data_IF_414242984191
#
_entry.id   IF_414242984191
#
_cell.length_a   1.000
_cell.length_b   1.000
_cell.length_c   1.000
_cell.angle_alpha   90.00
_cell.angle_beta   90.00
_cell.angle_gamma   90.00
#
_symmetry.space_group_name_H-M   'P 1'
#
loop_
_entity.id
_entity.type
_entity.pdbx_description
1 polymer ?
#
# COMPACT_ATOMS: atom_id res chain seq x y z
N UNK A 1 -16.42 -26.19 -51.63
CA UNK A 1 -16.21 -25.18 -50.83
C UNK A 1 -16.25 -25.04 -49.12
N UNK A 2 -15.10 -25.51 -48.14
CA UNK A 2 -15.63 -25.58 -46.77
C UNK A 2 -14.78 -24.33 -46.58
N UNK A 3 -15.52 -23.58 -45.64
CA UNK A 3 -14.98 -22.68 -45.07
C UNK A 3 -14.92 -22.75 -43.81
N UNK A 4 -13.50 -22.68 -43.35
CA UNK A 4 -13.15 -22.84 -42.11
C UNK A 4 -13.12 -22.01 -41.63
N UNK A 5 -13.64 -21.32 -40.52
CA UNK A 5 -14.02 -20.60 -39.29
C UNK A 5 -13.00 -20.44 -38.48
N UNK A 6 -11.72 -20.20 -38.32
CA UNK A 6 -10.82 -19.70 -36.89
C UNK A 6 -11.10 -18.94 -36.36
N UNK A 7 -11.80 -19.42 -34.91
CA UNK A 7 -11.92 -18.46 -34.21
C UNK A 7 -10.74 -18.04 -33.08
N UNK A 8 -10.18 -17.53 -33.12
CA UNK A 8 -9.12 -16.85 -32.72
C UNK A 8 -9.44 -16.37 -31.05
N UNK A 9 -9.12 -17.42 -30.16
CA UNK A 9 -9.22 -17.15 -28.59
C UNK A 9 -8.29 -15.97 -28.67
N UNK A 10 -8.48 -14.55 -28.33
CA UNK A 10 -7.78 -13.48 -27.66
C UNK A 10 -7.39 -13.92 -26.37
N UNK A 11 -6.17 -14.35 -25.35
CA UNK A 11 -6.03 -14.08 -24.18
C UNK A 11 -6.39 -13.08 -23.80
N UNK A 12 -7.17 -12.53 -23.39
CA UNK A 12 -6.91 -11.22 -22.41
C UNK A 12 -6.38 -11.33 -20.95
N UNK A 13 -4.84 -11.25 -21.59
CA UNK A 13 -4.15 -11.44 -20.08
C UNK A 13 -4.30 -10.18 -19.05
N UNK A 14 -5.55 -10.19 -18.14
CA UNK A 14 -6.06 -9.34 -17.03
C UNK A 14 -4.51 -9.25 -16.16
N UNK A 15 -4.28 -8.00 -16.61
CA UNK A 15 -3.25 -7.40 -15.33
C UNK A 15 -3.30 -7.99 -14.26
N UNK A 16 -2.95 -8.88 -13.06
CA UNK A 16 -2.52 -9.28 -12.04
C UNK A 16 -3.11 -7.84 -11.01
N UNK A 17 -3.89 -8.11 -9.92
CA UNK A 17 -3.80 -6.92 -8.95
C UNK A 17 -2.94 -6.64 -8.89
N UNK A 18 -2.03 -5.48 -8.91
CA UNK A 18 -1.03 -4.90 -7.98
C UNK A 18 -1.27 -3.90 -7.21
N UNK A 19 -1.17 -3.82 -5.36
CA UNK A 19 -1.19 -3.29 -4.48
C UNK A 19 -1.50 -2.02 -5.07
N UNK A 20 -2.17 -0.79 -4.00
CA UNK A 20 -1.87 0.57 -4.36
C UNK A 20 -1.31 0.90 -5.73
N UNK A 21 -2.04 0.84 -7.27
CA UNK A 21 -1.25 1.23 -8.18
C UNK A 21 0.30 1.87 -8.15
N UNK A 22 1.06 1.50 -9.10
CA UNK A 22 2.29 1.79 -8.74
C UNK A 22 2.51 3.94 -8.06
N UNK A 23 1.06 4.34 -9.05
CA UNK A 23 0.90 5.69 -8.37
C UNK A 23 0.67 6.06 -7.03
N UNK A 24 -0.17 5.17 -6.44
CA UNK A 24 -0.13 5.47 -4.52
C UNK A 24 0.84 4.39 -3.78
N UNK A 25 1.80 3.67 -4.64
CA UNK A 25 3.36 3.36 -3.63
C UNK A 25 4.40 4.70 -3.59
N UNK A 26 4.45 5.05 -5.27
CA UNK A 26 5.34 6.19 -5.14
C UNK A 26 4.69 7.12 -4.25
N UNK A 27 3.57 7.88 -4.18
CA UNK A 27 3.22 9.05 -3.85
C UNK A 27 3.94 8.53 -2.36
N UNK A 28 2.98 7.57 -1.90
CA UNK A 28 3.23 7.17 -0.73
C UNK A 28 5.02 7.07 0.03
N UNK A 29 5.81 6.59 -0.52
CA UNK A 29 7.03 6.80 -0.58
C UNK A 29 7.79 8.35 -0.63
N UNK A 30 7.15 9.12 -1.62
CA UNK A 30 7.79 10.05 -1.63
C UNK A 30 7.17 11.24 -0.67
N UNK A 31 6.08 11.29 0.41
CA UNK A 31 5.72 11.65 1.26
C UNK A 31 6.60 11.50 2.08
N UNK A 32 6.60 10.03 2.73
CA UNK A 32 7.73 9.58 3.61
C UNK A 32 8.99 10.29 3.66
N UNK A 33 9.81 10.77 2.37
CA UNK A 33 10.91 11.42 2.19
C UNK A 33 10.68 12.82 2.90
N UNK A 34 9.48 13.67 2.78
CA UNK A 34 9.15 14.73 3.15
C UNK A 34 9.25 15.12 4.22
N UNK A 35 8.79 13.71 6.23
CA UNK A 35 8.61 13.81 6.81
C UNK A 35 10.18 13.24 7.96
N UNK A 36 10.32 12.22 6.90
CA UNK A 36 11.89 11.29 7.68
C UNK A 36 12.69 12.18 8.25
N UNK A 37 13.28 12.17 9.45
CA UNK A 37 14.13 12.79 9.76
C UNK A 37 15.77 12.80 8.93
N UNK A 38 16.78 13.77 9.00
CA UNK A 38 17.92 14.01 8.38
C UNK A 38 19.03 12.51 8.66
N UNK A 39 18.57 11.84 9.60
CA UNK A 39 19.50 10.53 10.21
C UNK A 39 18.99 9.78 9.30
N UNK A 40 17.58 9.50 9.14
CA UNK A 40 16.72 8.53 8.63
C UNK A 40 17.01 8.67 7.09
N UNK A 41 17.23 9.82 6.59
CA UNK A 41 17.26 9.88 5.38
C UNK A 41 18.30 9.43 4.92
N UNK A 42 19.85 9.64 5.68
CA UNK A 42 20.74 9.52 5.61
C UNK A 42 21.19 7.74 5.68
N UNK A 43 20.13 7.28 6.71
CA UNK A 43 20.42 5.80 6.95
C UNK A 43 20.15 4.70 5.76
N UNK A 44 18.72 5.21 4.83
CA UNK A 44 17.88 4.62 3.88
C UNK A 44 18.41 4.82 2.95
N UNK A 45 19.03 5.97 2.43
CA UNK A 45 20.10 5.90 1.11
C UNK A 45 21.42 4.97 1.20
N UNK A 46 21.72 5.46 2.05
CA UNK A 46 22.88 4.34 2.42
C UNK A 46 22.69 2.54 2.16
N UNK A 47 21.60 2.24 2.60
CA UNK A 47 21.36 0.70 3.44
C UNK A 47 20.61 0.55 1.95
N UNK A 48 20.05 1.70 0.88
CA UNK A 48 19.34 1.23 -0.42
C UNK A 48 20.66 1.50 -1.40
N UNK A 49 21.98 2.27 -1.18
CA UNK A 49 22.42 2.44 -2.36
C UNK A 49 22.42 3.01 -3.32
N UNK A 50 21.17 4.18 -2.98
CA UNK A 50 20.83 5.41 -3.52
C UNK A 50 20.64 7.00 -2.94
N UNK A 51 21.33 7.48 -3.14
CA UNK A 51 22.25 9.23 -3.00
C UNK A 51 20.70 9.90 -3.12
N UNK A 52 20.66 9.37 -4.52
CA UNK A 52 19.20 11.03 -5.12
C UNK A 52 17.88 10.61 -4.03
N UNK A 53 17.46 11.95 -4.15
CA UNK A 53 16.01 12.57 -3.57
C UNK A 53 15.01 11.47 -3.38
N UNK A 54 14.47 10.63 -4.98
CA UNK A 54 13.77 9.31 -4.73
C UNK A 54 14.09 8.05 -4.49
N UNK A 55 14.98 7.74 -3.50
CA UNK A 55 15.78 7.34 -2.73
C UNK A 55 14.62 5.78 -1.97
N UNK A 56 13.64 6.53 -1.56
CA UNK A 56 11.92 5.61 -1.34
C UNK A 56 11.35 5.34 -2.46
N UNK A 57 10.95 5.96 -3.14
CA UNK A 57 9.97 6.26 -4.23
C UNK A 57 10.55 4.92 -5.42
N UNK A 58 12.14 5.11 -5.40
CA UNK A 58 12.75 4.12 -6.61
C UNK A 58 12.51 2.38 -6.42
N UNK A 59 11.74 2.08 -5.06
CA UNK A 59 12.18 1.14 -4.54
C UNK A 59 10.25 0.94 -4.32
N UNK A 60 9.74 1.55 -4.18
CA UNK A 60 8.36 1.48 -3.76
C UNK A 60 7.36 0.31 -4.24
N UNK A 61 7.23 0.18 -5.31
CA UNK A 61 6.61 -1.03 -6.15
C UNK A 61 7.81 -2.50 -6.61
N UNK A 62 8.65 -2.15 -5.59
CA UNK A 62 9.64 -3.21 -5.66
C UNK A 62 9.08 -4.99 -5.62
N UNK A 63 8.30 -4.74 -4.31
CA UNK A 63 7.52 -6.01 -3.93
C UNK A 63 6.56 -6.45 -4.87
N UNK A 64 6.11 -5.79 -5.60
CA UNK A 64 4.94 -6.26 -6.37
C UNK A 64 5.47 -7.00 -7.45
N UNK A 65 7.10 -6.19 -8.04
CA UNK A 65 7.37 -6.99 -9.64
C UNK A 65 7.96 -8.28 -9.08
N UNK A 66 8.77 -8.38 -7.55
CA UNK A 66 9.59 -9.51 -7.00
C UNK A 66 8.41 -10.94 -6.65
N UNK A 67 6.94 -11.11 -6.34
CA UNK A 67 6.42 -11.68 -5.82
C UNK A 67 6.09 -12.17 -7.55
N UNK A 68 6.28 -11.99 -8.97
CA UNK A 68 6.00 -12.86 -9.98
C UNK A 68 7.18 -13.92 -10.19
N UNK A 69 8.53 -13.43 -9.63
CA UNK A 69 9.79 -14.32 -9.99
C UNK A 69 9.76 -15.33 -8.86
N UNK A 70 10.25 -16.57 -9.59
CA UNK A 70 10.80 -17.90 -9.24
C UNK A 70 11.00 -17.61 -7.42
N UNK A 71 11.74 -16.93 -6.88
CA UNK A 71 12.25 -16.91 -5.66
C UNK A 71 11.42 -16.23 -4.99
N UNK A 72 10.97 -15.30 -5.37
CA UNK A 72 9.83 -14.26 -4.45
C UNK A 72 8.63 -14.47 -4.36
N UNK A 73 8.13 -15.41 -5.07
CA UNK A 73 6.48 -15.90 -4.90
C UNK A 73 6.08 -16.18 -4.09
N UNK A 74 6.74 -16.52 -3.38
CA UNK A 74 6.26 -16.64 -1.51
C UNK A 74 6.22 -15.31 -0.86
N UNK A 75 6.19 -14.52 -1.19
CA UNK A 75 5.78 -13.33 -0.81
C UNK A 75 4.31 -12.79 -1.29
N UNK A 76 3.34 -13.82 -2.21
CA UNK A 76 2.22 -13.38 -2.80
C UNK A 76 1.25 -12.94 -1.55
N UNK A 77 1.15 -13.87 -0.72
CA UNK A 77 0.13 -13.59 0.17
C UNK A 77 0.87 -12.41 1.38
N UNK A 78 2.02 -11.77 1.81
CA UNK A 78 2.15 -11.00 2.30
C UNK A 78 1.90 -9.32 1.85
N UNK A 79 1.16 -9.33 0.83
CA UNK A 79 0.49 -7.96 0.21
C UNK A 79 -1.09 -7.68 0.75
N UNK A 80 -1.46 -8.24 1.42
CA UNK A 80 -2.54 -8.04 2.28
C UNK A 80 -3.30 -9.12 3.35
N UNK A 81 -4.33 -8.92 4.20
CA UNK A 81 -5.02 -9.65 4.88
C UNK A 81 -6.30 -9.92 4.42
N UNK A 82 -7.01 -11.01 4.28
CA UNK A 82 -8.33 -11.75 4.16
C UNK A 82 -9.53 -11.33 5.42
N UNK A 83 -9.67 -10.35 5.07
CA UNK A 83 -10.96 -10.38 6.39
C UNK A 83 -12.04 -11.06 6.06
N UNK A 84 -12.23 -12.15 6.90
CA UNK A 84 -13.67 -12.65 6.88
C UNK A 84 -14.94 -12.19 7.48
N UNK A 85 -14.85 -11.18 7.41
CA UNK A 85 -16.39 -10.26 7.95
C UNK A 85 -17.46 -10.14 6.77
N UNK A 86 -18.55 -9.08 7.08
CA UNK A 86 -19.57 -9.22 5.95
C UNK A 86 -20.40 -7.45 6.14
N UNK A 87 -19.63 -7.30 4.98
CA UNK A 87 -20.05 -5.80 5.08
C UNK A 87 -21.04 -6.30 4.11
N UNK A 88 -22.08 -4.83 4.33
CA UNK A 88 -21.56 -3.22 5.04
C UNK A 88 -21.96 -3.58 6.45
N UNK A 89 -22.28 -4.23 7.08
CA UNK A 89 -23.06 -4.84 8.29
C UNK A 89 -21.96 -4.92 9.56
N UNK A 90 -20.76 -5.53 8.90
CA UNK A 90 -19.58 -5.15 10.12
C UNK A 90 -18.62 -5.73 8.73
N UNK A 91 -17.54 -5.02 9.58
CA UNK A 91 -16.11 -4.39 8.80
C UNK A 91 -15.07 -4.90 9.54
N UNK A 92 -14.36 -5.61 10.13
CA UNK A 92 -13.90 -6.43 11.37
C UNK A 92 -12.71 -7.15 11.10
N UNK A 93 -11.52 -7.04 11.22
CA UNK A 93 -10.17 -7.52 10.59
C UNK A 93 -9.72 -8.32 12.31
N UNK A 94 -9.83 -9.66 11.93
CA UNK A 94 -8.96 -10.00 13.44
C UNK A 94 -7.87 -11.06 12.94
N UNK A 95 -7.09 -11.08 13.57
CA UNK A 95 -5.25 -11.77 13.35
C UNK A 95 -5.49 -13.22 13.62
N UNK A 96 -5.83 -13.41 14.22
CA UNK A 96 -6.07 -14.93 14.59
C UNK A 96 -6.94 -16.04 13.46
N UNK A 97 -7.87 -14.82 12.76
CA UNK A 97 -8.85 -15.51 11.84
C UNK A 97 -8.33 -15.21 10.62
N UNK A 98 -7.74 -14.07 9.96
CA UNK A 98 -7.47 -13.65 9.00
C UNK A 98 -5.82 -13.95 8.40
N UNK A 99 -5.21 -13.73 9.37
CA UNK A 99 -3.29 -14.02 8.67
C UNK A 99 -3.47 -15.75 9.07
N UNK A 100 -3.03 -16.19 7.40
CA UNK A 100 -2.93 -17.20 6.78
C UNK A 100 -1.51 -18.01 7.90
N UNK A 101 -1.40 -19.07 8.33
CA UNK A 101 -0.10 -19.61 8.33
C UNK A 101 0.87 -19.56 7.47
N UNK A 102 0.97 -19.20 5.83
CA UNK A 102 1.52 -18.98 5.05
C UNK A 102 2.00 -17.37 5.29
N UNK A 103 1.99 -16.63 6.27
CA UNK A 103 1.85 -15.23 6.18
C UNK A 103 0.34 -14.14 5.44
N UNK A 104 0.49 -13.09 5.87
CA UNK A 104 -0.07 -11.84 5.72
C UNK A 104 0.51 -9.99 5.79
N UNK A 105 0.12 -9.67 5.22
CA UNK A 105 0.64 -8.36 5.46
C UNK A 105 0.73 -7.66 6.81
N UNK A 106 0.06 -8.31 7.66
CA UNK A 106 0.60 -7.83 8.99
C UNK A 106 1.99 -8.40 9.52
N UNK A 107 1.29 -9.87 9.58
CA UNK A 107 3.41 -10.58 10.01
C UNK A 107 4.15 -10.67 9.09
N UNK A 108 4.07 -9.98 7.83
CA UNK A 108 4.91 -9.85 7.09
C UNK A 108 6.19 -8.37 7.11
N UNK A 109 5.21 -7.50 7.67
CA UNK A 109 5.25 -6.16 7.90
C UNK A 109 6.11 -6.34 9.43
N UNK A 110 5.49 -6.89 10.78
CA UNK A 110 6.54 -6.99 11.52
C UNK A 110 8.03 -7.79 11.16
N UNK A 111 7.87 -8.95 10.51
CA UNK A 111 8.86 -9.71 10.43
C UNK A 111 10.15 -8.93 9.32
N UNK A 112 9.59 -8.16 8.48
CA UNK A 112 10.46 -7.47 8.21
C UNK A 112 10.69 -5.77 8.11
N UNK A 113 10.30 -5.40 9.43
CA UNK A 113 10.81 -4.68 10.35
C UNK A 113 11.92 -5.27 11.04
N UNK A 114 11.74 -6.41 11.66
CA UNK A 114 12.69 -7.10 12.46
C UNK A 114 13.85 -7.61 11.90
N UNK A 115 13.73 -7.66 10.31
CA UNK A 115 14.84 -8.15 9.39
C UNK A 115 15.97 -6.29 9.07
N UNK A 116 14.69 -5.42 9.34
CA UNK A 116 15.64 -4.32 8.90
C UNK A 116 17.09 -3.63 10.28
N UNK A 117 16.04 -4.39 11.20
CA UNK A 117 17.35 -4.21 12.27
C UNK A 117 17.84 -5.13 12.76
N UNK A 118 17.97 -6.18 12.03
CA UNK A 118 19.25 -7.20 12.54
C UNK A 118 20.74 -7.00 12.02
N UNK A 119 21.31 -6.71 12.55
CA UNK A 119 22.62 -6.48 11.93
C UNK A 119 23.34 -7.65 11.29
N UNK A 120 23.27 -8.87 11.85
CA UNK A 120 23.77 -9.86 11.44
C UNK A 120 23.58 -10.48 9.97
N UNK A 121 22.10 -9.89 9.47
CA UNK A 121 21.78 -10.00 8.29
C UNK A 121 22.86 -9.19 7.23
N UNK A 122 23.29 -9.81 6.18
CA UNK A 122 24.05 -9.13 4.77
C UNK A 122 23.49 -7.75 4.68
N UNK A 123 24.05 -7.14 4.16
CA UNK A 123 22.79 -5.33 3.94
C UNK A 123 22.26 -5.56 3.26
N UNK A 124 22.78 -5.99 1.82
CA UNK A 124 21.41 -6.43 1.06
C UNK A 124 19.95 -7.60 1.26
N UNK A 125 20.13 -8.11 2.35
CA UNK A 125 18.95 -8.94 3.07
C UNK A 125 18.64 -8.04 3.82
N UNK A 126 18.98 -6.94 4.27
CA UNK A 126 18.26 -5.74 5.31
C UNK A 126 17.54 -4.45 4.40
N UNK A 127 18.24 -4.05 3.06
CA UNK A 127 18.02 -3.50 2.20
C UNK A 127 16.60 -3.97 1.43
N UNK A 128 16.48 -5.74 1.42
CA UNK A 128 15.31 -6.30 0.83
C UNK A 128 14.32 -5.94 2.22
N UNK A 129 14.31 -6.17 3.18
CA UNK A 129 13.92 -5.94 4.03
C UNK A 129 12.67 -4.50 4.18
N UNK A 130 13.85 -3.29 4.07
CA UNK A 130 13.36 -2.30 3.90
C UNK A 130 12.51 -2.23 2.82
N UNK A 131 12.52 -2.34 1.43
CA UNK A 131 11.55 -2.35 0.52
C UNK A 131 10.63 -2.67 0.48
N UNK A 132 10.51 -4.54 1.48
CA UNK A 132 9.14 -4.58 1.93
C UNK A 132 8.52 -3.42 3.27
N UNK A 133 8.94 -3.07 3.49
CA UNK A 133 8.34 -1.95 4.56
C UNK A 133 7.75 -0.92 3.65
N UNK A 134 8.63 -0.52 3.12
CA UNK A 134 8.09 0.74 2.05
C UNK A 134 6.72 0.47 1.66
N UNK A 135 7.07 -0.65 0.87
CA UNK A 135 5.78 -1.05 0.17
C UNK A 135 4.29 -1.63 0.84
N UNK A 136 4.49 -2.71 2.36
CA UNK A 136 3.24 -3.17 2.94
C UNK A 136 2.76 -2.14 3.73
N UNK A 137 3.92 -1.13 4.34
CA UNK A 137 3.43 0.57 5.15
C UNK A 137 1.54 0.57 3.63
N UNK A 138 2.14 1.03 2.49
CA UNK A 138 1.53 1.61 1.55
C UNK A 138 0.06 0.57 1.49
N UNK A 139 0.48 -0.89 1.61
CA UNK A 139 -0.88 -1.86 1.11
C UNK A 139 -1.68 -1.91 2.31
N UNK A 140 -1.20 -1.93 3.92
CA UNK A 140 -2.38 -1.57 4.97
C UNK A 140 -3.24 0.00 4.69
N UNK A 141 -3.09 0.81 4.05
CA UNK A 141 -3.82 1.46 3.70
C UNK A 141 -4.80 1.52 2.44
N UNK A 142 -4.65 0.52 1.45
CA UNK A 142 -5.74 0.13 0.80
C UNK A 142 -6.69 -0.63 1.24
N UNK A 143 -8.06 -0.53 1.18
CA UNK A 143 -9.26 -0.63 1.84
C UNK A 143 -9.47 -2.29 1.47
N UNK A 144 -9.52 -2.52 0.16
CA UNK A 144 -9.55 -4.12 -0.19
C UNK A 144 -8.16 -4.91 -0.19
N UNK A 145 -7.12 -4.47 0.43
CA UNK A 145 -6.27 -5.37 1.01
C UNK A 145 -6.45 -5.75 2.24
N UNK A 146 -7.73 -5.62 3.13
CA UNK A 146 -7.83 -5.42 4.37
C UNK A 146 -9.62 -6.89 4.22
N UNK A 147 -9.55 -6.91 3.48
CA UNK A 147 -10.80 -7.91 2.92
C UNK A 147 -10.90 -8.82 1.88
N UNK A 148 -11.57 -9.85 2.48
CA UNK A 148 -11.71 -11.36 1.43
C UNK A 148 -12.27 -11.03 0.32
N UNK A 149 -13.87 -10.63 0.54
CA UNK A 149 -14.89 -10.67 -0.43
C UNK A 149 -14.24 -10.65 -1.82
N UNK A 150 -14.57 -10.98 -2.24
CA UNK A 150 -14.82 -11.74 -3.63
C UNK A 150 -13.01 -12.02 -4.51
N UNK A 151 -12.04 -12.21 -3.36
CA UNK A 151 -10.89 -12.39 -3.16
C UNK A 151 -10.34 -10.29 -3.33
N UNK A 152 -10.79 -9.65 -2.47
CA UNK A 152 -10.33 -8.44 -1.86
C UNK A 152 -11.13 -7.44 -3.65
N UNK A 153 -12.54 -7.85 -3.82
CA UNK A 153 -12.87 -7.38 -4.90
C UNK A 153 -12.86 -7.78 -6.65
N UNK A 154 -11.63 -8.09 -6.62
CA UNK A 154 -10.81 -9.27 -7.75
C UNK A 154 -11.60 -9.37 -9.04
N UNK A 155 -12.65 -10.19 -8.50
CA UNK A 155 -13.52 -11.13 -8.83
C UNK A 155 -15.42 -9.82 -8.80
N UNK A 156 -14.94 -8.72 -8.45
CA UNK A 156 -16.56 -8.18 -9.03
C UNK A 156 -16.23 -7.00 -9.99
N UNK A 157 -16.99 -7.24 -11.29
CA UNK A 157 -16.56 -7.04 -12.16
C UNK A 157 -17.47 -5.32 -12.23
N UNK A 158 -17.19 -4.35 -12.50
CA UNK A 158 -17.69 -2.96 -12.61
C UNK A 158 -17.46 -2.11 -13.90
N UNK A 159 -18.59 -1.31 -13.57
CA UNK A 159 -18.08 -0.62 -14.91
C UNK A 159 -17.20 1.15 -14.50
N UNK A 160 -16.19 1.64 -14.89
CA UNK A 160 -15.75 3.31 -15.02
C UNK A 160 -15.24 3.97 -16.18
N UNK A 161 -16.20 4.99 -16.04
CA UNK A 161 -16.21 5.91 -17.10
C UNK A 161 -16.60 5.10 -18.91
N UNK A 162 -17.57 4.25 -18.32
CA UNK A 162 -17.46 3.15 -19.32
C UNK A 162 -16.95 2.28 -19.66
N UNK A 163 -15.62 1.56 -19.21
CA UNK A 163 -15.24 0.17 -19.27
C UNK A 163 -15.23 -0.60 -18.19
N UNK A 164 -14.96 -1.66 -18.43
CA UNK A 164 -14.92 -2.78 -17.70
C UNK A 164 -13.40 -3.02 -17.24
N UNK A 165 -13.78 -3.02 -15.39
CA UNK A 165 -12.36 -3.47 -14.81
C UNK A 165 -13.26 -3.85 -13.49
N UNK A 166 -11.81 -4.41 -13.05
CA UNK A 166 -12.75 -5.31 -11.43
C UNK A 166 -12.36 -3.95 -10.14
N UNK A 167 -13.46 -4.32 -9.55
CA UNK A 167 -13.52 -3.45 -8.39
C UNK A 167 -11.75 -3.08 -7.97
N UNK A 168 -11.09 -3.85 -7.41
CA UNK A 168 -9.45 -3.33 -6.81
C UNK A 168 -9.12 -2.94 -7.23
N UNK A 169 -9.06 -3.17 -9.16
CA UNK A 169 -7.92 -2.29 -9.81
C UNK A 169 -8.61 -0.57 -10.00
N UNK A 170 -9.83 -0.36 -9.26
CA UNK A 170 -10.23 0.95 -9.48
C UNK A 170 -10.21 1.50 -8.25
N UNK A 171 -9.67 0.75 -7.07
CA UNK A 171 -9.11 1.12 -5.66
C UNK A 171 -8.13 1.91 -6.11
N UNK A 172 -6.76 0.17 -6.81
CA UNK A 172 -5.96 0.76 -6.71
C UNK A 172 -5.29 1.82 -6.96
N UNK A 173 -5.83 2.34 -8.44
CA UNK A 173 -5.32 2.86 -9.69
C UNK A 173 -6.60 4.22 -10.00
N UNK A 174 -7.87 3.37 -10.59
CA UNK A 174 -8.46 4.16 -11.58
C UNK A 174 -9.12 5.84 -10.55
N UNK A 175 -9.20 5.43 -9.14
CA UNK A 175 -9.60 6.82 -8.28
C UNK A 175 -8.89 7.84 -8.48
N UNK A 176 -7.58 7.24 -8.14
CA UNK A 176 -6.56 8.10 -7.54
C UNK A 176 -5.86 8.60 -8.87
N UNK A 177 -5.90 8.00 -10.16
CA UNK A 177 -5.99 8.45 -12.09
C UNK A 177 -7.13 9.71 -11.90
N UNK A 178 -7.67 9.37 -12.04
CA UNK A 178 -9.74 10.37 -12.25
C UNK A 178 -9.23 11.44 -11.07
N UNK A 179 -8.63 11.43 -9.79
CA UNK A 179 -8.69 12.43 -8.47
C UNK A 179 -7.48 13.48 -9.39
N UNK A 180 -6.88 12.87 -9.73
CA UNK A 180 -5.86 13.79 -10.54
C UNK A 180 -5.88 14.33 -11.34
N UNK A 181 -6.63 14.28 -12.17
CA UNK A 181 -7.27 14.48 -13.83
C UNK A 181 -5.59 14.04 -14.23
N UNK A 182 -4.76 13.03 -13.94
CA UNK A 182 -3.71 12.56 -14.81
C UNK A 182 -3.04 11.28 -15.24
N UNK A 183 -2.68 10.71 -16.16
CA UNK A 183 -2.64 10.01 -16.89
C UNK A 183 -1.04 9.96 -17.69
N UNK A 184 -0.93 8.88 -17.54
CA UNK A 184 0.89 8.54 -18.05
C UNK A 184 1.54 8.01 -17.28
N UNK A 185 3.25 8.60 -17.00
CA UNK A 185 4.10 7.77 -16.09
C UNK A 185 3.98 8.26 -14.63
N UNK A 186 3.76 7.08 -13.87
CA UNK A 186 3.41 7.24 -12.61
C UNK A 186 4.05 8.21 -11.53
N UNK A 187 5.30 8.61 -12.04
CA UNK A 187 6.45 8.65 -11.24
C UNK A 187 6.03 10.33 -11.11
N UNK A 188 6.18 11.12 -12.20
CA UNK A 188 6.45 12.63 -11.92
C UNK A 188 5.04 12.90 -12.10
N UNK A 189 3.79 12.70 -11.75
CA UNK A 189 2.73 12.48 -11.15
C UNK A 189 2.32 12.44 -9.47
N UNK A 190 3.17 11.50 -9.10
CA UNK A 190 3.22 10.99 -7.84
C UNK A 190 4.01 11.94 -7.10
N UNK A 191 5.30 12.20 -7.72
CA UNK A 191 6.12 13.34 -7.40
C UNK A 191 5.05 14.79 -6.83
N UNK A 192 4.61 15.26 -8.18
CA UNK A 192 3.48 16.48 -7.53
C UNK A 192 2.21 16.23 -6.52
N UNK A 193 1.93 15.09 -6.15
CA UNK A 193 0.99 14.77 -5.77
C UNK A 193 1.75 14.78 -4.11
N UNK A 194 2.56 13.85 -4.55
CA UNK A 194 3.14 14.00 -2.94
C UNK A 194 3.58 14.89 -1.93
N UNK A 195 4.05 16.25 -3.52
CA UNK A 195 4.58 17.36 -2.50
C UNK A 195 2.99 18.32 -2.27
N UNK A 196 2.26 17.66 -3.13
CA UNK A 196 0.88 18.51 -2.82
C UNK A 196 0.65 18.45 -1.09
N UNK A 197 0.08 16.54 -1.14
CA UNK A 197 0.11 16.28 0.21
C UNK A 197 0.76 17.26 1.39
N UNK A 198 2.09 16.63 0.95
CA UNK A 198 2.89 17.18 2.28
C UNK A 198 2.77 18.29 3.12
N UNK A 199 2.32 19.55 1.97
CA UNK A 199 1.49 20.68 2.58
C UNK A 199 0.53 20.75 3.17
N UNK A 200 -0.70 19.61 2.24
CA UNK A 200 -2.06 19.44 3.41
C UNK A 200 -1.79 18.84 4.47
N UNK A 201 -0.80 17.87 4.78
CA UNK A 201 -0.63 16.74 6.11
C UNK A 201 0.51 18.30 7.05
N UNK A 202 0.93 19.13 6.40
CA UNK A 202 1.83 20.29 7.45
C UNK A 202 0.83 21.19 8.27
N UNK A 203 0.21 21.84 6.91
CA UNK A 203 -0.67 23.20 7.46
C UNK A 203 -1.77 23.32 6.73
N UNK A 204 -2.21 22.31 5.79
CA UNK A 204 -3.59 22.47 5.59
C UNK A 204 -4.91 21.60 6.02
N UNK A 205 -5.71 20.41 4.98
CA UNK A 205 -6.61 19.83 5.47
C UNK A 205 -6.46 18.86 6.37
N UNK A 206 -5.36 18.23 6.88
CA UNK A 206 -4.51 17.02 7.38
C UNK A 206 -3.96 17.53 8.70
N UNK A 207 -3.44 18.98 8.81
CA UNK A 207 -2.63 19.30 9.80
C UNK A 207 -3.31 19.18 11.39
N UNK A 208 -4.54 19.03 11.85
CA UNK A 208 -4.98 18.92 12.88
C UNK A 208 -5.37 17.03 12.80
N UNK A 209 -5.57 16.66 11.50
CA UNK A 209 -5.52 15.08 11.59
C UNK A 209 -4.59 14.24 11.99
N UNK A 210 -3.22 14.76 11.80
CA UNK A 210 -2.12 13.57 11.79
C UNK A 210 -1.66 13.27 12.58
N UNK A 211 -2.02 14.20 14.08
CA UNK A 211 -1.42 13.70 15.67
C UNK A 211 -2.12 12.13 15.78
N UNK A 212 -3.68 13.18 15.31
CA UNK A 212 -4.35 11.60 15.29
C UNK A 212 -4.16 9.90 14.55
N UNK A 213 -3.47 10.19 13.86
CA UNK A 213 -2.97 9.05 12.98
C UNK A 213 -1.87 8.14 13.32
N UNK A 214 -1.15 9.03 14.53
CA UNK A 214 0.12 8.07 15.32
C UNK A 214 -0.83 7.36 16.34
N UNK A 215 -1.79 7.78 16.67
CA UNK A 215 -2.46 7.30 17.93
C UNK A 215 -2.28 5.85 18.67
N UNK A 216 -2.06 5.08 17.79
CA UNK A 216 -2.24 3.70 18.05
C UNK A 216 -0.93 2.45 17.35
N UNK A 217 -0.04 3.75 17.34
CA UNK A 217 1.55 3.33 16.97
C UNK A 217 1.97 3.15 18.24
N UNK A 218 2.33 1.31 18.29
CA UNK A 218 3.42 0.96 19.21
C UNK A 218 4.58 0.50 19.28
N UNK A 219 5.81 1.04 19.26
CA UNK A 219 6.90 0.30 18.38
C UNK A 219 7.65 -0.82 18.99
N UNK A 220 6.77 -1.18 20.18
CA UNK A 220 7.27 -2.70 20.87
C UNK A 220 5.99 -3.72 19.87
N UNK A 221 5.20 -3.24 19.74
CA UNK A 221 4.50 -3.98 18.93
C UNK A 221 4.00 -4.04 17.81
N UNK A 222 4.72 -3.93 17.08
CA UNK A 222 4.79 -4.08 15.37
C UNK A 222 3.46 -4.98 15.26
N UNK A 223 2.89 -6.14 15.22
CA UNK A 223 1.71 -6.73 14.83
C UNK A 223 0.47 -5.94 15.66
N UNK A 224 0.42 -5.43 16.69
CA UNK A 224 -1.38 -4.54 17.27
C UNK A 224 -0.93 -2.96 16.47
N UNK A 225 0.34 -2.53 16.30
CA UNK A 225 -0.21 -0.81 15.19
C UNK A 225 -0.32 -1.81 13.89
N UNK A 226 0.03 -2.72 13.10
CA UNK A 226 -0.67 -2.99 12.03
C UNK A 226 -1.29 -3.44 11.84
N UNK A 227 -2.22 -4.46 13.34
CA UNK A 227 -3.84 -4.42 13.19
C UNK A 227 -4.38 -3.33 13.21
N UNK A 228 -4.16 -2.21 14.49
CA UNK A 228 -4.98 -0.68 14.22
C UNK A 228 -5.14 0.07 12.64
N UNK A 229 -3.92 -0.37 12.11
CA UNK A 229 -3.98 0.51 11.25
C UNK A 229 -4.89 0.03 10.06
N UNK A 230 -4.66 -1.66 10.13
CA UNK A 230 -5.53 -2.40 8.69
C UNK A 230 -7.22 -2.72 9.53
N UNK A 231 -7.63 -2.36 10.24
CA UNK A 231 -8.72 -2.16 11.08
C UNK A 231 -9.77 -0.70 10.53
N UNK A 232 -9.11 0.35 10.75
CA UNK A 232 -9.17 1.43 10.36
C UNK A 232 -9.51 1.30 9.03
N UNK A 233 -8.53 0.87 8.31
CA UNK A 233 -8.46 1.02 6.65
C UNK A 233 -9.64 -0.02 6.16
N UNK A 234 -9.95 -1.02 7.09
CA UNK A 234 -10.80 -2.07 6.38
C UNK A 234 -12.66 -1.32 6.72
N UNK A 235 -12.84 -0.44 7.91
CA UNK A 235 -13.80 0.51 8.29
C UNK A 235 -14.25 1.25 6.78
N UNK A 236 -13.59 0.80 6.07
CA UNK A 236 -13.70 2.22 4.75
C UNK A 236 -14.33 1.01 3.43
N UNK A 237 -14.23 -0.32 3.66
CA UNK A 237 -15.10 -1.05 3.50
C UNK A 237 -16.56 -1.24 3.46
N UNK A 238 -17.32 -1.26 5.01
CA UNK A 238 -18.49 -1.25 4.89
C UNK A 238 -19.15 0.44 4.40
N UNK A 239 -18.28 1.34 4.55
CA UNK A 239 -18.77 2.86 4.60
C UNK A 239 -18.38 3.17 3.11
N UNK A 240 -17.57 3.09 2.61
CA UNK A 240 -17.43 3.30 0.92
C UNK A 240 -17.14 2.68 0.07
N UNK A 241 -16.38 1.08 0.33
CA UNK A 241 -16.31 0.39 -0.95
C UNK A 241 -17.86 -0.48 -1.31
N UNK A 242 -18.39 -1.14 0.02
CA UNK A 242 -19.89 -1.56 -0.51
C UNK A 242 -20.55 -1.07 0.68
N UNK A 243 -21.31 0.23 -0.17
CA UNK A 243 -22.24 0.61 1.53
C UNK A 243 -23.74 0.31 1.32
N UNK A 244 -23.76 -0.49 0.21
CA UNK A 244 -24.67 -0.86 0.11
C UNK A 244 -24.27 -2.14 -0.53
N UNK A 245 -23.74 -3.13 0.22
CA UNK A 245 -23.21 -4.23 0.04
C UNK A 245 -22.36 -5.01 -1.62
N UNK A 246 -21.73 -5.80 -1.24
CA UNK A 246 -20.94 -6.22 -2.94
C UNK A 246 -21.96 -6.86 -4.11
N UNK A 247 -22.94 -7.13 -3.21
CA UNK A 247 -23.84 -7.75 -4.95
C UNK A 247 -24.19 -6.22 -5.75
N UNK A 248 -24.52 -5.01 -4.45
CA UNK A 248 -24.71 -3.79 -5.22
C UNK A 248 -24.33 -2.83 -6.15
N UNK A 249 -23.18 -3.28 -5.66
CA UNK A 249 -21.76 -2.97 -6.89
C UNK A 249 -21.61 -3.51 -7.93
N UNK A 250 -21.82 -4.62 -8.20
CA UNK A 250 -21.21 -5.88 -9.33
C UNK A 250 -21.81 -5.12 -10.50
N UNK A 251 -21.57 -4.75 -11.79
CA UNK A 251 -22.33 -4.58 -12.76
C UNK A 251 -22.33 -2.73 -13.10
N UNK A 252 -22.50 -1.84 -11.92
CA UNK A 252 -22.49 -0.60 -11.77
C UNK A 252 -21.54 0.16 -12.13
N UNK A 253 -22.23 1.54 -12.88
CA UNK A 253 -21.02 2.28 -13.25
C UNK A 253 -20.23 3.26 -11.90
N UNK A 254 -19.11 3.19 -11.66
CA UNK A 254 -18.38 3.56 -10.51
C UNK A 254 -17.91 5.19 -10.71
N UNK A 255 -17.70 5.56 -12.13
CA UNK A 255 -16.87 7.07 -12.53
C UNK A 255 -17.49 8.03 -11.73
N UNK A 256 -18.70 8.48 -11.49
CA UNK A 256 -19.73 9.10 -10.86
C UNK A 256 -19.79 9.77 -9.21
N UNK A 257 -21.38 9.52 -9.22
CA UNK A 257 -21.35 9.40 -7.18
C UNK A 257 -20.33 8.55 -6.51
N UNK A 258 -20.44 7.45 -6.81
CA UNK A 258 -19.51 6.54 -5.99
C UNK A 258 -18.03 6.86 -6.47
N UNK A 259 -17.43 7.60 -6.97
CA UNK A 259 -15.72 8.27 -7.38
C UNK A 259 -15.96 9.68 -6.25
N UNK A 260 -16.92 10.30 -6.81
CA UNK A 260 -17.14 11.15 -5.73
C UNK A 260 -16.77 11.36 -4.27
N UNK A 261 -17.77 9.88 -3.79
CA UNK A 261 -17.33 9.80 -2.15
C UNK A 261 -15.79 8.89 -1.92
N UNK A 262 -15.50 8.23 -2.93
CA UNK A 262 -14.31 7.11 -2.84
C UNK A 262 -12.72 8.55 -2.93
N UNK A 263 -13.38 9.43 -3.98
CA UNK A 263 -11.71 9.80 -3.81
C UNK A 263 -11.17 10.66 -2.72
N UNK A 264 -11.88 11.33 -1.90
CA UNK A 264 -11.45 11.77 -0.76
C UNK A 264 -10.98 10.79 0.30
N UNK A 265 -11.66 9.11 0.38
CA UNK A 265 -10.75 8.71 1.18
C UNK A 265 -9.56 7.85 0.84
N UNK A 266 -9.60 7.85 -0.66
CA UNK A 266 -8.27 7.39 -1.38
C UNK A 266 -7.03 8.73 -1.22
N UNK A 267 -7.12 9.79 -1.23
CA UNK A 267 -6.39 11.15 -0.89
C UNK A 267 -5.83 10.88 0.68
N UNK A 268 -7.15 10.86 1.86
CA UNK A 268 -6.47 10.74 2.88
C UNK A 268 -5.87 8.93 3.15
N UNK A 269 -6.24 8.16 2.41
CA UNK A 269 -5.49 6.91 3.00
C UNK A 269 -3.61 7.23 2.02
N UNK A 270 -3.57 7.22 1.20
CA UNK A 270 -2.25 7.68 0.70
C UNK A 270 -1.26 8.95 1.39
N UNK A 271 -2.13 10.05 1.61
CA UNK A 271 -1.10 11.19 2.90
C UNK A 271 -0.75 10.56 4.13
N UNK A 272 -2.13 9.72 4.88
CA UNK A 272 -1.89 8.90 6.15
C UNK A 272 -0.56 7.47 6.05
N UNK A 273 -0.81 7.06 4.61
CA UNK A 273 0.39 5.81 4.77
C UNK A 273 1.50 6.48 4.34
N UNK A 274 1.68 7.77 3.86
CA UNK A 274 2.90 8.20 3.96
C UNK A 274 4.04 8.67 4.83
N UNK A 275 3.00 9.39 5.95
CA UNK A 275 2.86 10.15 6.97
C UNK A 275 3.31 9.00 7.84
N UNK A 276 2.59 8.18 8.09
CA UNK A 276 2.86 6.85 8.69
C UNK A 276 4.30 6.17 8.65
N UNK A 277 4.50 5.70 7.27
CA UNK A 277 6.02 5.25 6.91
C UNK A 277 6.96 6.15 7.03
N UNK A 278 7.04 7.13 7.62
CA UNK A 278 7.91 8.09 7.70
C UNK A 278 8.43 7.90 9.50
N UNK A 279 7.43 8.06 9.97
CA UNK A 279 7.74 7.42 11.58
C UNK A 279 7.70 6.04 12.00
N UNK A 280 7.81 4.82 10.98
CA UNK A 280 7.93 3.92 10.93
C UNK A 280 9.50 3.49 10.78
N UNK A 281 9.89 4.43 10.02
CA UNK A 281 11.23 4.47 9.02
C UNK A 281 12.32 5.17 9.76
N UNK A 282 11.61 6.48 10.73
CA UNK A 282 12.78 7.10 11.68
C UNK A 282 12.82 5.68 13.06
N UNK A 283 11.68 5.29 13.67
CA UNK A 283 11.81 4.53 14.33
C UNK A 283 13.19 3.15 14.18
N UNK A 284 12.73 3.19 12.92
CA UNK A 284 13.80 1.68 12.36
C UNK A 284 15.08 2.48 12.59
N UNK A 285 15.09 3.62 11.47
CA UNK A 285 16.55 4.13 11.94
C UNK A 285 17.43 4.51 13.19
N UNK A 286 16.34 4.72 14.27
CA UNK A 286 16.86 5.45 15.93
C UNK A 286 17.28 4.27 16.44
N UNK A 287 16.06 3.20 16.00
CA UNK A 287 16.71 2.03 17.07
C UNK A 287 18.32 1.32 16.44
N UNK A 288 17.99 1.17 15.13
CA UNK A 288 19.19 0.80 14.66
C UNK A 288 20.84 1.01 15.11
N UNK A 289 20.39 2.80 14.77
CA UNK A 289 21.50 3.53 15.54
C UNK A 289 22.15 3.77 16.50
N UNK A 290 20.88 3.66 17.67
CA UNK A 290 21.00 3.22 19.23
C UNK A 290 22.02 1.60 19.32
N UNK A 291 21.46 1.03 18.81
CA UNK A 291 22.04 -0.23 18.69
C UNK A 291 23.30 -0.49 18.43
N UNK A 292 23.56 -0.51 17.39
CA UNK A 292 24.84 -0.16 16.60
C UNK A 292 25.53 1.22 16.11
N UNK A 293 25.28 1.96 17.11
CA UNK A 293 26.31 3.10 16.98
C UNK A 293 27.38 3.64 15.78
N UNK A 294 28.50 2.25 15.57
CA UNK A 294 29.42 2.05 15.10
C UNK A 294 29.35 1.54 13.42
N UNK A 295 27.99 0.95 13.51
CA UNK A 295 27.68 0.36 12.21
C UNK A 295 27.69 0.96 10.93
N UNK A 296 27.46 2.33 10.61
CA UNK A 296 27.31 3.86 9.95
C UNK A 296 28.58 3.95 9.25
N UNK A 297 29.64 3.97 10.02
CA UNK A 297 30.90 4.36 9.77
C UNK A 297 31.59 3.02 8.84
N UNK A 298 30.97 2.27 9.12
CA UNK A 298 31.95 0.76 8.38
C UNK A 298 30.85 0.49 7.03
N UNK A 299 29.93 1.16 6.66
CA UNK A 299 29.56 0.68 5.08
C UNK A 299 29.92 1.71 4.46
#
# INVERSE_FOLDING_TARGET
MKLSYTLTFGLLTVPGAVAWGSLGHITTAFIASHFVSNTTEAYFKTLLRNDEPDYLASVASWADSIRYTKWGRFTKNFHFIDAHDNPPFSCDVDYERDCKESGCVISALANYTDQSLDPTLAPWLRAQAAKFVVHFVGDLHQPLHNEDVALGGNRIYVKWDGRDYNLHHVWDTSIAEKWLGAHGKPYPIALRWANALAVEISDGKFAEEKDGWLKELDFEDSIATAMAWSRECNAFVCTHVFPEGPAAIAGQELGGAYFDAAGPVVERQVARAGYRMAVWLDHIADEFQKRYPDYLNEL
#
